data_IF_961260528679
#
_entry.id   IF_961260528679
#
_cell.length_a   1.000
_cell.length_b   1.000
_cell.length_c   1.000
_cell.angle_alpha   90.00
_cell.angle_beta   90.00
_cell.angle_gamma   90.00
#
_symmetry.space_group_name_H-M   'P 1'
#
loop_
_entity.id
_entity.type
_entity.pdbx_description
1 polymer ?
#
# COMPACT_ATOMS: atom_id res chain seq x y z
N UNK A 1 -1.83 15.98 -7.12
CA UNK A 1 -2.30 16.00 -5.97
C UNK A 1 -1.51 15.52 -5.10
N UNK A 2 -1.08 15.29 -3.88
CA UNK A 2 -0.13 14.71 -3.35
C UNK A 2 -0.84 13.83 -2.18
N UNK A 3 0.20 12.57 -1.20
CA UNK A 3 -0.37 11.76 -0.17
C UNK A 3 0.46 11.48 0.09
N UNK A 4 0.76 11.66 2.03
CA UNK A 4 1.08 11.15 2.45
C UNK A 4 1.41 9.43 3.16
N UNK A 5 2.35 8.85 3.17
CA UNK A 5 2.46 7.43 3.39
C UNK A 5 3.12 6.89 4.23
N UNK A 6 2.13 6.25 5.37
CA UNK A 6 3.73 5.45 6.54
C UNK A 6 3.39 3.79 6.32
N UNK A 7 4.65 3.39 6.35
CA UNK A 7 4.67 2.23 6.34
C UNK A 7 5.08 1.42 7.23
N UNK A 8 4.82 0.72 7.93
CA UNK A 8 4.99 -0.25 9.36
C UNK A 8 5.45 -1.43 8.79
N UNK A 9 6.03 -2.41 9.97
CA UNK A 9 6.68 -1.70 11.20
C UNK A 9 8.06 -0.73 10.81
N UNK A 10 8.43 -0.29 9.58
CA UNK A 10 9.61 0.15 9.26
C UNK A 10 9.66 1.51 9.58
N UNK A 11 8.46 2.08 9.76
CA UNK A 11 8.76 3.79 9.87
C UNK A 11 9.00 4.40 8.93
N UNK A 12 9.13 4.16 7.81
CA UNK A 12 9.30 4.64 6.42
C UNK A 12 7.83 5.42 6.19
N UNK A 13 7.96 6.73 6.03
CA UNK A 13 7.65 7.99 5.42
C UNK A 13 7.51 8.71 4.81
N UNK A 14 6.77 9.20 3.88
CA UNK A 14 6.79 10.16 2.52
C UNK A 14 5.95 10.52 1.97
N UNK A 15 5.46 11.35 1.41
CA UNK A 15 5.18 11.81 0.12
C UNK A 15 4.85 11.30 -1.13
N UNK A 16 3.88 10.80 -1.93
CA UNK A 16 3.89 10.50 -3.28
C UNK A 16 2.73 11.03 -3.81
N UNK A 17 2.83 10.95 -4.88
CA UNK A 17 1.91 11.56 -6.30
C UNK A 17 0.14 10.84 -5.79
N UNK A 18 -0.50 11.32 -6.19
CA UNK A 18 -2.24 11.12 -5.98
C UNK A 18 -2.06 9.56 -7.59
N UNK A 19 -3.22 8.50 -7.42
CA UNK A 19 -2.91 7.55 -7.83
C UNK A 19 -2.21 6.40 -8.56
N UNK A 20 -0.57 6.61 -7.32
CA UNK A 20 0.15 5.68 -7.93
C UNK A 20 -0.02 4.61 -6.39
N UNK A 21 0.09 3.20 -7.25
CA UNK A 21 0.00 2.06 -6.33
C UNK A 21 0.73 2.27 -5.39
N UNK A 22 0.56 1.58 -4.05
CA UNK A 22 0.65 1.12 -2.83
C UNK A 22 2.57 0.28 -2.88
N UNK A 23 2.57 -0.48 -3.64
CA UNK A 23 3.92 -0.92 -4.51
C UNK A 23 4.93 0.00 -4.97
N UNK A 24 4.39 1.11 -5.34
CA UNK A 24 4.97 2.24 -6.29
C UNK A 24 5.61 2.87 -4.94
N UNK A 25 4.51 3.10 -4.10
CA UNK A 25 5.00 4.57 -2.91
C UNK A 25 5.84 3.46 -2.27
N UNK A 26 6.17 2.50 -2.00
CA UNK A 26 6.57 1.31 -1.26
C UNK A 26 7.78 0.94 -1.48
N UNK A 27 8.55 1.08 -3.01
CA UNK A 27 9.43 1.45 -3.98
C UNK A 27 9.89 2.88 -4.01
N UNK A 28 9.37 3.88 -3.69
CA UNK A 28 9.67 5.18 -3.98
C UNK A 28 10.32 5.76 -2.64
N UNK A 29 9.97 4.79 -1.30
CA UNK A 29 10.15 5.37 -0.02
C UNK A 29 11.17 4.12 0.20
N UNK A 30 11.44 3.33 -0.62
CA UNK A 30 12.32 2.15 -0.10
C UNK A 30 11.98 1.34 1.06
N UNK A 31 10.58 0.99 1.16
CA UNK A 31 9.88 0.05 1.81
C UNK A 31 10.66 -1.44 1.42
N UNK A 32 10.55 -2.24 2.54
CA UNK A 32 10.76 -3.33 1.87
C UNK A 32 9.62 -4.25 1.88
N UNK A 33 9.16 -4.27 0.18
CA UNK A 33 7.86 -5.24 0.29
C UNK A 33 8.69 -5.97 -1.19
N UNK A 34 8.67 -7.11 -0.98
CA UNK A 34 8.92 -7.99 -2.43
C UNK A 34 7.79 -8.14 -3.57
N UNK A 35 8.37 -7.69 -4.97
CA UNK A 35 7.41 -8.34 -5.92
C UNK A 35 8.41 -8.60 -7.06
N UNK A 36 8.37 -9.78 -6.54
CA UNK A 36 9.25 -10.90 -7.88
C UNK A 36 8.22 -10.60 -9.24
N UNK A 37 6.68 -10.72 -9.15
CA UNK A 37 6.13 -10.50 -10.10
C UNK A 37 5.85 -9.04 -10.91
N UNK A 38 6.47 -7.69 -10.18
CA UNK A 38 6.18 -6.64 -10.41
C UNK A 38 4.94 -5.92 -10.49
N UNK A 39 4.10 -6.37 -10.02
CA UNK A 39 3.14 -5.84 -9.75
C UNK A 39 1.51 -6.20 -10.22
N UNK A 40 1.94 -8.03 -11.04
CA UNK A 40 1.17 -8.73 -12.01
C UNK A 40 0.31 -9.53 -11.09
N UNK A 41 0.09 -9.41 -9.63
CA UNK A 41 -1.09 -10.39 -8.94
C UNK A 41 -0.93 -11.69 -8.86
N UNK A 42 0.41 -12.15 -9.64
CA UNK A 42 0.52 -13.75 -8.94
C UNK A 42 1.13 -14.22 -8.00
N UNK A 43 2.03 -13.73 -7.22
CA UNK A 43 3.03 -14.19 -6.16
C UNK A 43 2.56 -13.55 -5.05
N UNK A 44 1.84 -12.85 -4.51
CA UNK A 44 1.06 -12.71 -3.45
C UNK A 44 2.40 -11.80 -1.93
N UNK A 45 3.62 -11.67 -2.86
CA UNK A 45 4.54 -11.09 -1.86
C UNK A 45 4.15 -9.54 -1.58
N UNK A 46 3.66 -9.05 -2.34
CA UNK A 46 3.64 -7.44 -1.89
C UNK A 46 2.12 -6.93 -1.24
N UNK A 47 1.32 -8.16 -0.58
CA UNK A 47 0.46 -7.92 0.55
C UNK A 47 0.53 -6.76 1.68
N UNK A 48 -0.69 -6.27 1.86
CA UNK A 48 -0.26 -5.16 2.66
C UNK A 48 -2.33 -5.31 3.39
N UNK A 49 -1.64 -5.23 5.04
CA UNK A 49 -3.15 -4.46 5.76
C UNK A 49 -2.94 -2.89 5.78
N UNK A 50 -4.23 -2.08 5.07
CA UNK A 50 -3.97 -1.01 5.73
C UNK A 50 -4.37 -0.69 7.00
N UNK A 51 -4.08 0.57 7.63
CA UNK A 51 -4.72 0.87 8.69
C UNK A 51 -5.23 2.20 8.52
N UNK A 52 -6.85 1.89 9.86
CA UNK A 52 -7.32 3.30 9.66
C UNK A 52 -7.51 3.85 10.96
N UNK A 53 -8.32 5.17 10.88
CA UNK A 53 -7.73 5.62 12.64
C UNK A 53 -6.99 6.91 12.65
N UNK A 54 -6.28 7.69 13.37
CA UNK A 54 -5.72 8.80 13.98
C UNK A 54 -4.30 8.29 14.54
N UNK A 55 -3.62 8.69 13.78
CA UNK A 55 -1.79 8.24 14.80
C UNK A 55 -1.15 9.27 15.05
N UNK A 56 -1.40 9.50 16.31
CA UNK A 56 -0.57 10.85 16.79
C UNK A 56 0.82 10.81 16.59
N UNK A 57 1.34 9.83 16.84
CA UNK A 57 3.36 9.65 16.31
C UNK A 57 3.37 9.91 15.06
N UNK A 58 2.31 10.04 14.13
CA UNK A 58 3.06 10.60 12.58
C UNK A 58 2.43 11.83 12.32
N UNK A 59 0.89 12.26 13.24
CA UNK A 59 0.11 13.10 12.85
C UNK A 59 -0.58 12.90 11.60
N UNK A 60 -1.10 11.87 11.51
CA UNK A 60 -2.02 11.09 10.52
C UNK A 60 -3.67 10.94 10.82
N UNK A 61 -4.16 11.26 9.86
CA UNK A 61 -5.71 10.79 10.12
C UNK A 61 -5.43 9.89 8.47
N UNK A 62 -6.00 8.30 9.04
CA UNK A 62 -6.46 7.64 7.55
C UNK A 62 -8.29 7.34 7.66
N UNK A 63 -8.83 7.46 7.01
CA UNK A 63 -9.96 7.19 6.74
C UNK A 63 -9.92 5.85 5.57
N UNK A 64 -11.33 5.16 5.59
CA UNK A 64 -11.32 3.93 5.07
C UNK A 64 -11.13 4.42 3.26
N UNK A 65 -11.69 5.57 3.14
CA UNK A 65 -11.42 6.26 1.54
C UNK A 65 -9.54 6.34 1.44
N UNK A 66 -8.78 6.31 2.41
CA UNK A 66 -7.56 6.64 2.05
C UNK A 66 -6.59 5.92 0.96
N UNK A 67 -7.74 4.80 0.32
CA UNK A 67 -7.21 4.00 -0.56
C UNK A 67 -8.14 3.89 -1.76
N UNK A 68 -8.36 3.34 -2.73
CA UNK A 68 -9.54 3.22 -3.72
C UNK A 68 -9.55 1.41 -3.22
N UNK A 69 -11.27 1.33 -3.75
CA UNK A 69 -11.36 -0.27 -3.89
C UNK A 69 -10.47 -1.20 -4.62
N UNK A 70 -10.18 -2.51 -3.93
CA UNK A 70 -9.27 -3.63 -4.62
C UNK A 70 -9.41 -3.80 -5.89
N UNK A 71 -8.61 -3.63 -6.67
CA UNK A 71 -8.05 -3.24 -8.38
C UNK A 71 -8.30 -5.33 -9.01
N UNK A 72 -8.98 -5.24 -9.76
CA UNK A 72 -9.07 -6.81 -10.56
C UNK A 72 -7.92 -7.76 -10.15
N UNK A 73 -6.46 -7.12 -10.67
CA UNK A 73 -5.49 -7.79 -9.82
C UNK A 73 -5.18 -8.39 -8.46
N UNK A 74 -5.49 -7.36 -7.70
CA UNK A 74 -6.12 -8.40 -6.48
C UNK A 74 -7.32 -9.02 -5.98
N UNK A 75 -8.31 -8.70 -6.60
CA UNK A 75 -9.15 -9.58 -6.43
C UNK A 75 -9.00 -11.00 -7.02
N UNK A 76 -8.67 -11.03 -8.17
CA UNK A 76 -8.21 -12.13 -8.97
C UNK A 76 -7.06 -12.84 -7.88
N UNK A 77 -6.24 -12.14 -7.93
CA UNK A 77 -5.30 -13.40 -6.55
C UNK A 77 -6.17 -14.06 -5.50
N UNK A 78 -6.89 -13.09 -4.50
CA UNK A 78 -7.40 -13.91 -3.74
C UNK A 78 -8.68 -14.62 -4.19
N UNK A 79 -9.13 -14.42 -5.45
CA UNK A 79 -10.25 -15.86 -5.82
C UNK A 79 -9.55 -17.09 -5.88
N UNK A 80 -8.14 -16.86 -7.04
CA UNK A 80 -7.44 -18.34 -7.09
C UNK A 80 -6.76 -18.96 -5.72
N UNK A 81 -6.73 -18.18 -4.43
CA UNK A 81 -6.46 -18.57 -3.34
C UNK A 81 -7.60 -19.47 -1.91
N UNK A 82 -9.09 -18.97 -2.33
CA UNK A 82 -9.95 -19.18 -1.45
C UNK A 82 -10.46 -20.75 -2.02
#
# INVERSE_FOLDING_TARGET
MQRRVVFTPSGLDGVVQDGVTVLEAARQLGADIDSVCGGRGICGRCQITPSTGVFAKWGITVTESALSEPAETETNYRAKRA
#
